data_IF_249662038231
#
_entry.id   IF_249662038231
#
_cell.length_a   1.000
_cell.length_b   1.000
_cell.length_c   1.000
_cell.angle_alpha   90.00
_cell.angle_beta   90.00
_cell.angle_gamma   90.00
#
_symmetry.space_group_name_H-M   'P 1'
#
loop_
_entity.id
_entity.type
_entity.pdbx_description
1 polymer ?
#
# COMPACT_ATOMS: atom_id res chain seq x y z
N UNK A 1 -7.91 -14.67 -34.50
CA UNK A 1 -8.34 -14.75 -33.37
C UNK A 1 -8.01 -14.52 -32.13
N UNK A 2 -7.81 -13.38 -31.81
CA UNK A 2 -7.14 -12.83 -30.93
C UNK A 2 -8.24 -13.08 -29.40
N UNK A 3 -7.91 -13.39 -28.68
CA UNK A 3 -8.63 -12.38 -27.19
C UNK A 3 -8.53 -13.07 -26.01
N UNK A 4 -8.19 -12.52 -25.32
CA UNK A 4 -8.13 -11.82 -23.77
C UNK A 4 -7.35 -12.57 -22.73
N UNK A 5 -6.47 -12.32 -22.29
CA UNK A 5 -5.36 -12.07 -20.84
C UNK A 5 -6.64 -11.86 -19.87
N UNK A 6 -7.31 -13.30 -19.29
CA UNK A 6 -7.80 -13.28 -18.18
C UNK A 6 -6.26 -13.02 -16.96
N UNK A 7 -5.65 -12.16 -16.82
CA UNK A 7 -4.75 -11.52 -15.56
C UNK A 7 -6.32 -11.12 -15.03
N UNK A 8 -7.13 -11.75 -14.28
CA UNK A 8 -7.68 -11.88 -12.91
C UNK A 8 -7.74 -10.52 -11.87
N UNK A 9 -8.11 -10.18 -12.26
CA UNK A 9 -8.06 -8.48 -11.03
C UNK A 9 -7.92 -8.80 -9.31
N UNK A 10 -6.53 -9.39 -8.97
CA UNK A 10 -6.13 -9.48 -7.57
C UNK A 10 -5.06 -8.42 -7.70
N UNK A 11 -5.52 -7.39 -7.79
CA UNK A 11 -4.37 -6.11 -7.78
C UNK A 11 -5.07 -4.89 -7.16
N UNK A 12 -6.31 -5.09 -6.92
CA UNK A 12 -7.27 -3.85 -6.79
C UNK A 12 -6.23 -3.31 -5.35
N UNK A 13 -5.76 -3.44 -4.85
CA UNK A 13 -5.18 -2.72 -3.74
C UNK A 13 -3.88 -3.26 -2.66
N UNK A 14 -3.04 -2.97 -3.92
CA UNK A 14 -1.41 -3.22 -3.91
C UNK A 14 -0.77 -1.71 -4.15
N UNK A 15 0.15 -1.42 -3.20
CA UNK A 15 0.99 0.20 -3.43
C UNK A 15 1.95 -0.12 -3.17
N UNK A 16 3.22 0.70 -3.75
CA UNK A 16 4.17 0.35 -3.53
C UNK A 16 4.35 1.86 -2.40
N UNK A 17 5.34 1.55 -1.39
CA UNK A 17 5.66 2.29 -0.51
C UNK A 17 6.92 1.64 0.26
N UNK A 18 7.32 2.81 0.36
CA UNK A 18 9.10 2.38 1.00
C UNK A 18 9.94 1.75 0.60
N UNK A 19 9.74 1.61 -1.07
CA UNK A 19 10.53 0.23 -1.84
C UNK A 19 10.05 -1.25 -1.67
N UNK A 20 8.79 -1.01 -1.22
CA UNK A 20 8.07 -2.40 -1.25
C UNK A 20 6.97 -2.98 -1.47
N UNK A 21 6.20 -3.62 -1.82
CA UNK A 21 4.61 -3.51 -2.18
C UNK A 21 3.91 -4.38 -0.95
N UNK A 22 3.06 -3.12 -0.22
CA UNK A 22 2.24 -3.15 0.78
C UNK A 22 0.72 -3.43 -0.34
N UNK A 23 0.01 -4.25 0.85
CA UNK A 23 -0.89 -5.58 0.90
C UNK A 23 -1.70 -5.03 1.98
N UNK A 24 -1.91 -4.88 3.20
CA UNK A 24 -2.46 -4.55 4.43
C UNK A 24 -2.04 -3.57 5.13
N UNK A 25 -3.02 -3.07 5.84
CA UNK A 25 -3.23 -1.45 6.30
C UNK A 25 -2.53 -1.86 7.12
N UNK A 26 -2.36 -2.87 7.86
CA UNK A 26 -1.59 -2.71 8.98
C UNK A 26 -0.05 -3.52 8.87
N UNK A 27 0.75 -3.48 7.49
CA UNK A 27 1.75 -3.21 7.21
C UNK A 27 2.26 -1.27 6.90
N UNK A 28 1.16 -1.11 6.22
CA UNK A 28 1.45 0.26 5.80
C UNK A 28 1.62 1.02 7.35
N UNK A 29 0.45 0.78 8.03
CA UNK A 29 0.79 1.44 9.74
C UNK A 29 1.90 1.18 10.15
N UNK A 30 2.46 0.09 10.09
CA UNK A 30 3.94 -0.22 10.74
C UNK A 30 5.03 0.42 10.03
N UNK A 31 5.16 0.98 8.45
CA UNK A 31 5.81 1.85 7.97
C UNK A 31 5.90 3.00 8.66
N UNK A 32 4.26 3.71 8.14
CA UNK A 32 4.02 5.10 8.84
C UNK A 32 4.74 5.21 10.53
N UNK A 33 4.12 3.90 11.52
CA UNK A 33 5.56 4.41 12.86
C UNK A 33 6.80 4.19 12.48
N UNK A 34 7.88 3.69 11.57
CA UNK A 34 9.12 3.30 11.00
C UNK A 34 9.63 4.78 10.44
N UNK A 35 8.60 5.29 9.89
CA UNK A 35 8.88 6.61 9.01
C UNK A 35 9.01 7.39 10.03
N UNK A 36 8.02 7.63 11.31
CA UNK A 36 8.21 8.70 12.18
C UNK A 36 9.42 8.90 13.08
N UNK A 37 9.35 7.24 13.51
CA UNK A 37 10.58 6.77 14.42
C UNK A 37 12.29 7.88 13.46
N UNK A 38 12.05 7.28 12.47
CA UNK A 38 13.42 7.77 11.61
C UNK A 38 13.12 9.07 11.26
N UNK A 39 12.89 9.84 11.20
CA UNK A 39 12.48 11.66 10.97
C UNK A 39 12.34 11.02 9.82
N UNK A 40 11.58 9.94 8.70
CA UNK A 40 11.41 9.96 7.45
C UNK A 40 10.22 10.75 6.78
N UNK A 41 10.26 12.32 7.15
CA UNK A 41 8.89 12.73 7.18
C UNK A 41 8.52 12.96 5.90
N UNK A 42 8.97 12.30 4.75
CA UNK A 42 8.35 12.42 3.05
C UNK A 42 7.76 11.03 3.31
N UNK A 43 7.66 10.56 3.72
CA UNK A 43 7.38 8.77 3.95
C UNK A 43 5.63 9.09 4.67
N UNK A 44 5.90 9.66 5.65
CA UNK A 44 4.75 9.82 7.04
C UNK A 44 3.43 10.13 6.06
N UNK A 45 3.57 11.09 4.98
CA UNK A 45 2.03 11.11 4.82
C UNK A 45 1.57 10.17 3.39
N UNK A 46 2.68 9.87 2.49
CA UNK A 46 2.34 8.63 1.61
C UNK A 46 1.59 7.37 2.65
N UNK A 47 2.39 6.83 3.49
CA UNK A 47 2.27 5.71 4.48
C UNK A 47 0.52 5.91 5.02
N UNK A 48 0.37 7.34 5.42
CA UNK A 48 -1.08 7.44 5.96
C UNK A 48 -1.88 7.43 4.75
N UNK A 49 -1.91 7.74 3.59
CA UNK A 49 -2.76 7.57 2.87
C UNK A 49 -3.04 6.12 1.98
N UNK A 50 -1.92 5.60 2.53
CA UNK A 50 -1.79 3.83 2.01
C UNK A 50 -2.35 3.44 2.80
N UNK A 51 -2.39 3.88 4.25
CA UNK A 51 -3.11 2.64 5.17
C UNK A 51 -4.41 2.80 5.16
N UNK A 52 -4.88 4.25 5.11
CA UNK A 52 -6.64 5.12 4.59
C UNK A 52 -6.99 3.87 3.95
N UNK A 53 -6.44 4.08 2.43
CA UNK A 53 -7.09 2.63 1.28
C UNK A 53 -7.11 1.88 1.52
N UNK A 54 -6.16 1.29 1.77
CA UNK A 54 -6.49 -0.18 2.19
C UNK A 54 -7.35 -0.51 3.37
N UNK A 55 -7.58 0.24 4.56
CA UNK A 55 -8.56 0.55 5.52
C UNK A 55 -9.96 0.30 4.68
N UNK A 56 -9.83 0.99 4.03
CA UNK A 56 -11.17 1.50 3.12
C UNK A 56 -11.79 0.30 2.52
N UNK A 57 -10.67 -0.16 1.77
CA UNK A 57 -10.64 -1.92 1.11
C UNK A 57 -10.89 -3.25 1.95
N UNK A 58 -10.77 -3.09 2.90
CA UNK A 58 -11.06 -4.44 3.86
C UNK A 58 -9.88 -5.16 4.05
N UNK A 59 -8.82 -4.17 3.66
CA UNK A 59 -7.67 -5.06 3.76
C UNK A 59 -6.27 -4.64 4.89
#
# INVERSE_FOLDING_TARGET
>A
MGNNKTQSADNTHKWALAGEIVTSSKRANKILAMAIAQGTTYLVPQARNVAIKLRAAGK
#
